data_IF_921272488908
#
_entry.id   IF_921272488908
#
_cell.length_a   1.000
_cell.length_b   1.000
_cell.length_c   1.000
_cell.angle_alpha   90.00
_cell.angle_beta   90.00
_cell.angle_gamma   90.00
#
_symmetry.space_group_name_H-M   'P 1'
#
loop_
_entity.id
_entity.type
_entity.pdbx_description
1 polymer ?
#
# COMPACT_ATOMS: atom_id res chain seq x y z
N UNK A 1 -41.01 38.15 5.35
CA UNK A 1 -39.85 38.24 5.52
C UNK A 1 -39.63 37.33 6.99
N UNK A 2 -39.93 37.73 8.04
CA UNK A 2 -39.21 36.91 9.16
C UNK A 2 -39.48 35.25 8.99
N UNK A 3 -40.72 34.73 8.75
CA UNK A 3 -40.87 33.24 7.93
C UNK A 3 -39.81 32.80 6.82
N UNK A 4 -39.53 34.01 5.97
CA UNK A 4 -38.02 33.09 4.92
C UNK A 4 -37.05 32.65 5.59
N UNK A 5 -36.45 33.90 6.44
CA UNK A 5 -34.84 34.09 7.24
C UNK A 5 -34.62 32.30 7.59
N UNK A 6 -35.79 31.70 8.20
CA UNK A 6 -36.26 30.47 9.16
C UNK A 6 -36.14 29.22 8.36
N UNK A 7 -36.61 29.43 7.32
CA UNK A 7 -36.54 28.28 6.40
C UNK A 7 -34.80 28.05 6.06
N UNK A 8 -34.69 29.65 5.06
CA UNK A 8 -32.81 29.49 5.22
C UNK A 8 -32.14 28.44 6.29
N UNK A 9 -32.30 28.87 7.41
CA UNK A 9 -31.46 28.57 8.64
C UNK A 9 -31.82 27.01 8.51
N UNK A 10 -32.55 26.36 8.33
CA UNK A 10 -33.11 24.86 8.23
C UNK A 10 -32.41 23.92 7.25
N UNK A 11 -32.04 24.89 5.98
CA UNK A 11 -30.93 23.99 4.49
C UNK A 11 -29.63 24.18 5.07
N UNK A 12 -29.20 24.87 6.12
CA UNK A 12 -27.67 24.77 6.29
C UNK A 12 -27.52 23.93 7.61
N UNK A 13 -27.87 23.41 8.47
CA UNK A 13 -28.16 22.16 9.08
C UNK A 13 -28.07 20.89 8.37
N UNK A 14 -28.18 20.81 7.27
CA UNK A 14 -28.20 19.17 6.83
C UNK A 14 -27.21 18.73 6.25
N UNK A 15 -26.00 19.71 6.06
CA UNK A 15 -25.01 18.85 5.31
C UNK A 15 -23.68 18.88 5.71
N UNK A 16 -23.54 18.04 7.15
CA UNK A 16 -22.26 17.87 7.71
C UNK A 16 -22.00 16.97 8.45
N UNK A 17 -22.32 15.60 8.11
CA UNK A 17 -21.76 14.29 9.00
C UNK A 17 -21.27 13.15 8.50
N UNK A 18 -20.97 13.15 7.12
CA UNK A 18 -20.81 11.34 6.47
C UNK A 18 -20.00 11.62 5.16
N UNK A 19 -19.06 12.73 4.90
CA UNK A 19 -18.61 13.05 3.84
C UNK A 19 -16.99 12.40 3.60
N UNK A 20 -16.72 11.89 2.45
CA UNK A 20 -15.00 10.83 2.55
C UNK A 20 -14.11 12.00 2.25
N UNK A 21 -13.39 12.43 3.56
CA UNK A 21 -12.60 13.74 3.48
C UNK A 21 -11.05 13.42 2.77
N UNK A 22 -11.80 13.51 1.14
CA UNK A 22 -10.41 13.46 0.29
C UNK A 22 -9.77 14.94 -0.03
N UNK A 23 -8.57 15.50 0.53
CA UNK A 23 -8.18 16.59 0.35
C UNK A 23 -8.64 17.82 0.83
N UNK A 24 -9.26 17.98 1.88
CA UNK A 24 -10.28 18.94 2.69
C UNK A 24 -10.39 19.37 4.22
N UNK A 25 -10.79 20.67 4.42
CA UNK A 25 -10.36 20.90 5.92
C UNK A 25 -11.82 21.00 6.55
N UNK A 26 -12.92 20.32 5.84
CA UNK A 26 -13.72 19.44 6.53
C UNK A 26 -13.21 18.52 6.19
N UNK A 27 -12.91 17.69 6.85
CA UNK A 27 -12.35 16.11 6.56
C UNK A 27 -13.45 15.84 7.56
N UNK A 28 -14.13 15.02 6.91
CA UNK A 28 -15.74 14.55 6.73
C UNK A 28 -16.54 13.59 7.45
N UNK A 29 -15.64 12.51 7.91
CA UNK A 29 -15.86 10.72 7.76
C UNK A 29 -14.89 10.14 8.54
N UNK A 30 -15.94 8.75 9.28
CA UNK A 30 -15.91 7.59 8.96
C UNK A 30 -15.62 6.87 7.58
N UNK A 31 -14.56 6.27 7.12
CA UNK A 31 -14.87 5.08 6.22
C UNK A 31 -15.93 3.71 7.00
N UNK A 32 -17.31 3.40 6.62
CA UNK A 32 -17.77 2.29 7.94
C UNK A 32 -18.05 1.94 6.08
N UNK A 33 -18.09 0.36 6.26
CA UNK A 33 -18.89 -0.82 4.76
C UNK A 33 -19.09 -1.54 5.78
N UNK A 34 -20.88 -1.82 5.84
CA UNK A 34 -21.22 -2.76 5.87
C UNK A 34 -21.33 -3.64 5.08
N UNK A 35 -20.38 -4.50 4.81
CA UNK A 35 -20.56 -5.17 3.84
C UNK A 35 -18.90 -5.98 3.21
N UNK A 36 -18.55 -5.70 1.77
CA UNK A 36 -17.23 -6.01 1.70
C UNK A 36 -16.58 -4.92 0.72
N UNK A 37 -15.37 -4.56 1.25
CA UNK A 37 -14.18 -4.03 0.43
C UNK A 37 -13.71 -4.56 -0.77
N UNK A 38 -13.97 -3.98 -1.58
CA UNK A 38 -13.35 -4.50 -2.89
C UNK A 38 -12.43 -3.62 -3.49
N UNK A 39 -10.79 -4.10 -3.65
CA UNK A 39 -10.32 -3.12 -4.11
C UNK A 39 -9.40 -3.67 -5.65
N UNK A 40 -8.80 -2.25 -6.25
CA UNK A 40 -8.52 -3.02 -7.69
C UNK A 40 -7.36 -4.04 -7.37
N UNK A 41 -7.34 -5.10 -8.13
CA UNK A 41 -6.47 -6.47 -8.16
C UNK A 41 -5.66 -6.00 -9.65
N UNK A 42 -4.69 -6.30 -9.26
CA UNK A 42 -3.59 -6.06 -10.71
C UNK A 42 -2.47 -7.42 -10.72
N UNK A 43 -2.53 -8.29 -11.47
CA UNK A 43 -1.55 -9.48 -11.48
C UNK A 43 -0.49 -8.67 -12.98
N UNK A 44 0.91 -8.58 -12.24
CA UNK A 44 1.84 -8.08 -12.78
C UNK A 44 3.08 -9.09 -13.33
N UNK A 45 3.37 -9.53 -14.63
CA UNK A 45 4.00 -10.61 -14.50
C UNK A 45 5.76 -9.48 -15.01
N UNK A 46 6.48 -11.02 -14.45
CA UNK A 46 8.16 -10.18 -14.34
C UNK A 46 8.81 -10.02 -16.08
N UNK A 47 9.60 -9.05 -16.13
CA UNK A 47 10.60 -9.25 -17.81
C UNK A 47 11.30 -9.08 -17.38
N UNK A 48 12.07 -8.99 -18.87
CA UNK A 48 13.86 -8.92 -18.54
C UNK A 48 14.27 -7.45 -18.00
N UNK A 49 13.33 -6.22 -17.75
CA UNK A 49 13.49 -4.82 -17.23
C UNK A 49 12.48 -4.89 -16.27
N UNK A 50 12.58 -3.72 -15.18
CA UNK A 50 11.82 -3.67 -14.04
C UNK A 50 10.72 -3.45 -14.42
N UNK A 51 9.62 -4.12 -13.55
CA UNK A 51 8.25 -3.96 -13.50
C UNK A 51 7.89 -2.77 -12.59
N UNK A 52 7.17 -2.12 -13.04
CA UNK A 52 6.63 -0.85 -11.83
C UNK A 52 5.00 -1.61 -11.38
N UNK A 53 5.06 -0.93 -10.10
CA UNK A 53 4.00 -1.56 -9.38
C UNK A 53 3.46 0.11 -9.06
N UNK A 54 2.54 0.41 -10.01
CA UNK A 54 2.35 2.01 -10.05
C UNK A 54 0.86 1.98 -9.91
N UNK A 55 0.24 0.99 -9.63
CA UNK A 55 -1.27 0.88 -10.08
C UNK A 55 -1.90 -0.43 -9.33
N UNK A 56 -3.57 -0.55 -8.58
CA UNK A 56 -3.89 -1.07 -7.78
C UNK A 56 -3.40 -1.23 -6.38
N UNK A 57 -3.92 -1.56 -5.72
CA UNK A 57 -3.70 -1.68 -4.12
C UNK A 57 -3.70 -3.33 -3.61
N UNK A 58 -4.11 -4.36 -4.65
CA UNK A 58 -3.86 -5.88 -4.66
C UNK A 58 -3.11 -6.16 -5.35
N UNK A 59 -1.76 -6.27 -5.38
CA UNK A 59 -0.90 -6.84 -6.44
C UNK A 59 -0.23 -8.30 -6.50
N UNK A 60 -0.73 -8.73 -7.40
CA UNK A 60 0.07 -10.39 -7.34
C UNK A 60 1.14 -10.05 -8.75
N UNK A 61 2.47 -10.19 -7.71
CA UNK A 61 3.66 -10.18 -8.93
C UNK A 61 3.65 -11.85 -9.41
N UNK A 62 4.20 -12.05 -10.60
CA UNK A 62 4.08 -12.97 -10.93
C UNK A 62 5.46 -13.23 -11.96
N UNK A 63 6.73 -13.29 -11.30
CA UNK A 63 8.02 -13.68 -11.35
C UNK A 63 8.04 -14.32 -12.47
N UNK A 64 9.01 -14.58 -13.83
CA UNK A 64 9.30 -15.75 -14.65
C UNK A 64 10.84 -16.04 -14.79
N UNK A 65 11.58 -15.56 -13.94
CA UNK A 65 13.04 -15.86 -13.75
C UNK A 65 12.83 -15.75 -11.44
N UNK A 66 13.98 -16.44 -11.47
CA UNK A 66 14.74 -15.87 -9.58
C UNK A 66 15.24 -13.90 -9.66
N UNK A 67 14.63 -13.94 -8.85
CA UNK A 67 14.63 -12.33 -8.16
C UNK A 67 14.62 -11.46 -9.34
N UNK A 68 13.17 -11.68 -10.28
CA UNK A 68 12.52 -10.83 -11.02
C UNK A 68 12.27 -9.37 -10.20
N UNK A 69 12.26 -8.32 -10.65
CA UNK A 69 12.69 -7.14 -9.69
C UNK A 69 10.98 -6.64 -10.39
N UNK A 70 10.22 -6.31 -9.50
CA UNK A 70 9.14 -5.56 -9.26
C UNK A 70 9.23 -4.00 -8.30
N UNK A 71 9.17 -3.10 -8.61
CA UNK A 71 9.52 -1.60 -8.21
C UNK A 71 8.39 -1.33 -7.40
N UNK A 72 8.24 -0.32 -6.55
CA UNK A 72 7.28 0.86 -5.56
C UNK A 72 8.38 1.83 -6.31
N UNK A 73 6.81 2.53 -5.99
CA UNK A 73 7.45 4.39 -6.54
C UNK A 73 8.16 4.64 -5.16
N UNK A 74 8.57 6.22 -5.00
CA UNK A 74 9.33 7.02 -3.99
C UNK A 74 8.06 6.97 -3.27
N UNK A 75 8.07 6.65 -2.25
CA UNK A 75 7.09 6.58 -0.79
C UNK A 75 7.14 8.16 -0.63
N UNK A 76 8.31 9.18 -0.50
CA UNK A 76 7.94 10.45 -0.22
C UNK A 76 7.11 11.20 -1.75
N UNK A 77 7.21 10.65 -2.91
CA UNK A 77 6.06 11.38 -3.57
C UNK A 77 4.77 10.88 -3.75
N UNK A 78 4.27 9.12 -2.79
CA UNK A 78 3.26 9.15 -2.49
C UNK A 78 3.20 8.37 -1.06
N UNK A 79 2.93 9.65 -0.35
CA UNK A 79 2.77 9.67 1.16
C UNK A 79 1.45 8.95 1.43
N UNK A 80 1.24 7.90 2.51
CA UNK A 80 0.30 7.21 2.76
C UNK A 80 -0.18 5.70 2.02
N UNK A 81 0.42 5.51 0.60
CA UNK A 81 -0.20 4.90 -0.40
C UNK A 81 0.05 3.53 0.44
N UNK A 82 -0.90 2.54 -0.35
CA UNK A 82 -0.93 0.87 0.65
C UNK A 82 -0.98 -0.14 -0.60
N UNK A 83 0.33 -0.93 -0.39
CA UNK A 83 -0.33 -2.30 -1.40
C UNK A 83 -0.13 -3.18 -0.44
N UNK A 84 -0.98 -4.39 -0.76
CA UNK A 84 -0.77 -5.70 -0.48
C UNK A 84 -0.83 -6.64 -1.59
N UNK A 85 0.80 -6.99 -1.22
CA UNK A 85 1.55 -7.77 -2.33
C UNK A 85 1.89 -9.25 -2.18
N UNK A 86 1.32 -9.99 -3.70
CA UNK A 86 1.54 -11.68 -3.32
C UNK A 86 2.61 -12.47 -4.25
N UNK A 87 3.27 -12.80 -4.10
CA UNK A 87 3.90 -13.32 -5.37
C UNK A 87 3.25 -14.97 -5.47
N UNK A 88 2.41 -15.36 -6.34
CA UNK A 88 1.71 -16.04 -7.15
C UNK A 88 2.57 -16.78 -8.02
N UNK A 89 3.91 -17.06 -7.86
CA UNK A 89 4.57 -17.73 -8.84
C UNK A 89 5.46 -18.65 -8.01
N UNK A 90 6.11 -19.44 -8.41
CA UNK A 90 6.71 -20.60 -7.63
C UNK A 90 8.54 -19.66 -7.74
N UNK A 91 8.62 -18.89 -8.93
CA UNK A 91 9.96 -17.84 -8.45
C UNK A 91 10.14 -17.00 -7.37
N UNK A 92 11.37 -16.64 -7.03
CA UNK A 92 11.54 -15.64 -5.94
C UNK A 92 11.01 -13.88 -6.42
N UNK A 93 10.55 -13.45 -6.11
CA UNK A 93 9.90 -12.07 -6.85
C UNK A 93 11.04 -10.79 -5.62
N UNK A 94 11.88 -10.08 -6.14
CA UNK A 94 12.77 -9.13 -5.99
C UNK A 94 11.55 -8.03 -5.90
N UNK A 95 11.39 -6.95 -4.79
CA UNK A 95 10.72 -5.83 -4.47
C UNK A 95 11.17 -4.28 -4.31
N UNK A 96 12.19 -3.89 -5.08
CA UNK A 96 12.64 -2.92 -4.75
C UNK A 96 11.58 -1.23 -4.66
N UNK A 97 12.51 -0.19 -4.08
CA UNK A 97 11.81 1.01 -4.76
C UNK A 97 12.45 2.01 -5.30
N UNK A 98 11.91 3.20 -6.11
CA UNK A 98 12.66 4.62 -6.24
C UNK A 98 13.03 5.14 -5.15
N UNK A 99 13.64 5.86 -5.36
CA UNK A 99 14.31 7.04 -4.38
C UNK A 99 15.58 6.69 -3.45
N UNK A 100 16.69 8.03 -3.52
CA UNK A 100 17.38 8.20 -2.82
C UNK A 100 17.66 8.02 -1.36
N UNK A 101 18.14 7.22 -0.58
CA UNK A 101 18.24 6.79 1.26
C UNK A 101 17.26 6.14 1.76
N UNK A 102 15.60 6.07 0.84
CA UNK A 102 14.51 5.34 1.16
C UNK A 102 14.93 4.13 1.30
N UNK A 103 13.91 3.64 2.50
CA UNK A 103 14.55 1.96 2.79
C UNK A 103 12.87 1.70 3.51
N UNK A 104 13.31 0.49 3.33
CA UNK A 104 12.02 -0.51 3.65
C UNK A 104 12.46 -1.05 5.25
N UNK A 105 11.37 -0.57 6.26
CA UNK A 105 11.81 -0.86 7.70
C UNK A 105 9.91 -1.80 8.18
N UNK A 106 10.51 -2.64 8.92
CA UNK A 106 9.88 -4.29 9.12
C UNK A 106 9.64 -3.68 10.26
N UNK A 107 8.08 -4.11 11.06
CA UNK A 107 7.41 -3.27 11.11
C UNK A 107 7.47 -3.93 13.34
N UNK A 108 8.47 -5.03 13.13
CA UNK A 108 8.82 -5.19 14.51
C UNK A 108 10.46 -4.95 14.68
N UNK A 109 10.87 -3.80 13.91
CA UNK A 109 12.22 -3.23 14.73
C UNK A 109 12.32 -1.76 13.71
N UNK A 110 12.92 -0.87 14.50
CA UNK A 110 13.13 1.05 14.05
C UNK A 110 14.72 0.27 13.71
N UNK A 111 15.26 -0.50 13.60
CA UNK A 111 16.73 -0.42 12.86
C UNK A 111 17.49 -1.30 12.21
N UNK A 112 16.31 -2.57 11.48
CA UNK A 112 16.14 -3.29 10.60
C UNK A 112 15.80 -2.80 9.12
N UNK A 113 16.57 -2.20 8.32
CA UNK A 113 15.91 -1.60 6.89
C UNK A 113 16.95 -2.10 6.30
N UNK A 114 15.91 -2.40 4.93
CA UNK A 114 16.35 -2.79 3.68
C UNK A 114 16.28 -1.94 2.35
N UNK A 115 16.80 -2.33 1.32
CA UNK A 115 16.87 -1.61 0.20
C UNK A 115 15.90 -2.35 -0.62
N UNK A 116 15.40 -3.52 -0.26
CA UNK A 116 15.00 -4.76 -1.17
C UNK A 116 13.83 -5.47 -0.24
N UNK A 117 13.23 -6.50 -0.71
CA UNK A 117 12.71 -7.38 -0.59
C UNK A 117 12.25 -8.68 -0.96
N UNK A 118 12.42 -9.87 -0.71
CA UNK A 118 12.65 -10.89 -1.49
C UNK A 118 11.51 -12.05 -1.26
N UNK A 119 10.44 -12.18 -2.07
CA UNK A 119 9.34 -13.20 -1.64
C UNK A 119 9.54 -14.52 -2.08
N UNK A 120 9.98 -15.51 -1.46
CA UNK A 120 10.62 -16.65 -1.96
C UNK A 120 9.01 -17.82 -2.13
N UNK A 121 9.54 -19.09 -2.99
CA UNK A 121 8.51 -19.80 -3.24
C UNK A 121 7.89 -20.48 -2.10
N UNK A 122 8.91 -20.83 -1.20
CA UNK A 122 8.29 -21.32 -0.12
C UNK A 122 9.45 -21.17 1.19
N UNK A 123 9.02 -21.79 2.42
CA UNK A 123 8.72 -21.02 4.08
C UNK A 123 10.26 -21.80 4.14
N UNK A 124 11.16 -21.75 4.00
CA UNK A 124 12.34 -21.96 4.25
C UNK A 124 12.68 -20.99 5.21
N UNK A 125 12.67 -21.46 6.62
CA UNK A 125 12.30 -19.78 7.60
C UNK A 125 13.61 -19.81 8.43
N UNK A 126 14.89 -20.16 7.68
CA UNK A 126 16.41 -20.34 8.35
C UNK A 126 17.34 -18.82 7.62
N UNK A 127 16.76 -18.26 6.66
CA UNK A 127 17.32 -17.50 5.84
C UNK A 127 16.35 -15.72 6.30
N UNK A 128 15.71 -15.55 6.65
CA UNK A 128 14.96 -14.48 7.38
C UNK A 128 15.13 -14.03 8.37
N UNK A 129 16.48 -13.39 8.76
CA UNK A 129 17.12 -12.81 9.77
C UNK A 129 16.33 -11.79 10.02
N UNK A 130 15.14 -11.29 9.34
CA UNK A 130 14.58 -9.48 9.10
C UNK A 130 12.87 -9.76 8.88
N UNK A 131 12.38 -10.69 8.89
CA UNK A 131 11.01 -11.29 8.52
C UNK A 131 10.99 -10.64 6.77
N UNK A 132 12.06 -10.76 6.24
CA UNK A 132 12.48 -10.97 4.72
C UNK A 132 12.67 -12.05 4.10
N UNK A 133 11.19 -13.03 3.92
CA UNK A 133 11.40 -13.99 2.94
C UNK A 133 9.85 -14.52 2.77
N UNK A 134 8.88 -13.70 2.76
CA UNK A 134 7.59 -14.12 2.29
C UNK A 134 6.84 -14.15 1.05
N UNK A 135 5.80 -14.99 1.42
CA UNK A 135 4.79 -15.05 0.08
C UNK A 135 3.96 -13.48 -0.21
N UNK A 136 3.60 -12.99 0.81
CA UNK A 136 2.94 -12.00 1.04
C UNK A 136 3.43 -10.99 2.30
N UNK A 137 3.08 -9.75 1.84
CA UNK A 137 3.33 -8.75 2.75
C UNK A 137 2.34 -7.39 2.20
N UNK A 138 2.05 -6.40 3.50
CA UNK A 138 1.95 -5.13 2.88
C UNK A 138 2.75 -4.23 3.16
N UNK A 139 2.35 -3.24 2.63
CA UNK A 139 3.62 -2.08 2.38
C UNK A 139 2.72 -0.63 2.61
N UNK A 140 3.13 -0.06 3.11
CA UNK A 140 2.04 1.58 3.83
C UNK A 140 3.56 2.57 3.68
N UNK A 141 3.51 3.42 2.52
CA UNK A 141 4.11 4.68 2.68
C UNK A 141 3.93 5.52 3.51
N UNK A 142 5.20 6.53 4.45
CA UNK A 142 5.08 7.08 5.58
C UNK A 142 5.58 8.64 4.94
N UNK A 143 5.88 8.70 4.03
CA UNK A 143 6.30 10.06 3.35
C UNK A 143 6.96 10.19 3.04
N UNK A 144 8.30 8.78 3.87
CA UNK A 144 9.56 9.68 3.89
C UNK A 144 10.29 7.71 3.36
N UNK A 145 9.74 6.69 3.68
CA UNK A 145 10.24 5.23 3.41
C UNK A 145 8.97 4.52 3.45
N UNK A 146 9.06 3.19 3.04
CA UNK A 146 7.81 1.83 3.21
C UNK A 146 8.42 1.03 4.33
N UNK A 147 7.09 1.22 4.95
CA UNK A 147 6.90 0.15 6.14
C UNK A 147 5.93 -1.33 5.79
N UNK A 148 6.97 -2.39 6.69
CA UNK A 148 6.40 -3.32 5.82
C UNK A 148 5.70 -4.43 7.03
N UNK A 149 4.51 -4.72 6.97
CA UNK A 149 3.60 -5.69 7.41
C UNK A 149 3.94 -7.04 6.79
N UNK A 150 4.21 -8.02 7.86
CA UNK A 150 3.82 -8.93 7.42
C UNK A 150 3.11 -9.87 8.35
N UNK A 151 2.72 -11.13 8.04
CA UNK A 151 1.57 -11.98 8.64
C UNK A 151 2.81 -12.91 9.51
#
# INVERSE_FOLDING_TARGET
MKKIYFIIAIFFINISNGQVGINTVLPLSTLDINGNLSVKTVSLVGSSSVTLINNGVYISVNPTATDQEFKLPNPISFPGRVYFIRNISSSTAKITMEGTGVKFYFANSYANSSNQLYMYDSQNSNDHANGNGLRSCIVLSDGANWNVFTP
#
